data_IF_264333355826
#
_entry.id   IF_264333355826
#
_cell.length_a   1.000
_cell.length_b   1.000
_cell.length_c   1.000
_cell.angle_alpha   90.00
_cell.angle_beta   90.00
_cell.angle_gamma   90.00
#
_symmetry.space_group_name_H-M   'P 1'
#
loop_
_entity.id
_entity.type
_entity.pdbx_description
1 polymer ?
#
# COMPACT_ATOMS: atom_id res chain seq x y z
N UNK A 1 -15.35 26.93 -12.79
CA UNK A 1 -14.74 26.12 -12.53
C UNK A 1 -13.48 25.85 -11.42
N UNK A 2 -13.43 25.65 -10.13
CA UNK A 2 -12.26 25.92 -9.43
C UNK A 2 -11.21 24.28 -9.40
N UNK A 3 -10.75 23.91 -10.83
CA UNK A 3 -9.58 23.06 -11.09
C UNK A 3 -8.34 23.31 -10.32
N UNK A 4 -8.48 23.00 -9.11
CA UNK A 4 -6.65 22.91 -8.33
C UNK A 4 -6.46 22.66 -7.06
N UNK A 5 -7.61 22.32 -6.42
CA UNK A 5 -7.95 21.77 -5.22
C UNK A 5 -7.62 20.23 -4.83
N UNK A 6 -6.27 19.57 -4.32
CA UNK A 6 -6.11 18.84 -4.18
C UNK A 6 -5.91 17.92 -2.49
N UNK A 7 -6.19 17.08 -1.78
CA UNK A 7 -6.65 16.23 -1.04
C UNK A 7 -6.27 15.20 -0.81
N UNK A 8 -5.08 15.37 0.38
CA UNK A 8 -4.53 14.11 0.45
C UNK A 8 -5.00 13.41 2.38
N UNK A 9 -5.46 12.66 2.48
CA UNK A 9 -5.95 12.03 3.74
C UNK A 9 -5.17 10.46 3.80
N UNK A 10 -5.20 10.59 5.15
CA UNK A 10 -4.39 9.42 5.70
C UNK A 10 -5.25 7.77 5.04
N UNK A 11 -4.38 6.80 4.85
CA UNK A 11 -5.97 5.40 4.36
C UNK A 11 -6.34 4.89 5.22
N UNK A 12 -8.08 5.03 5.70
CA UNK A 12 -8.68 4.50 6.73
C UNK A 12 -8.39 3.07 6.66
N UNK A 13 -8.36 1.92 6.07
CA UNK A 13 -7.97 0.84 5.96
C UNK A 13 -6.90 0.44 7.13
N UNK A 14 -5.48 1.08 7.03
CA UNK A 14 -4.47 1.02 7.75
C UNK A 14 -5.30 1.03 9.14
N UNK A 15 -5.59 2.09 9.58
CA UNK A 15 -6.17 2.35 10.83
C UNK A 15 -7.21 1.85 11.27
N UNK A 16 -8.53 0.77 10.55
CA UNK A 16 -9.22 0.06 11.10
C UNK A 16 -8.64 -1.37 11.05
N UNK A 17 -7.95 -1.54 10.01
CA UNK A 17 -6.67 -2.81 10.69
C UNK A 17 -6.11 -3.17 11.77
N UNK A 18 -5.77 -2.20 12.49
CA UNK A 18 -4.37 -1.95 13.12
C UNK A 18 -5.57 -1.56 14.75
N UNK A 19 -6.79 -1.12 14.61
CA UNK A 19 -8.03 -1.16 15.54
C UNK A 19 -8.65 -2.13 16.08
N UNK A 20 -9.19 -2.92 14.76
CA UNK A 20 -9.42 -4.07 14.70
C UNK A 20 -8.27 -5.72 15.52
N UNK A 21 -7.27 -5.40 15.03
CA UNK A 21 -5.89 -6.14 15.77
C UNK A 21 -6.26 -5.71 17.23
N UNK A 22 -5.55 -4.71 17.57
CA UNK A 22 -5.69 -3.76 19.03
C UNK A 22 -6.84 -4.35 19.72
N UNK A 23 -7.52 -4.31 19.41
CA UNK A 23 -9.46 -4.30 20.26
C UNK A 23 -9.27 -5.77 20.17
N UNK A 24 -9.21 -6.97 19.38
CA UNK A 24 -9.06 -8.03 19.62
C UNK A 24 -8.05 -8.71 20.27
N UNK A 25 -7.01 -8.58 20.28
CA UNK A 25 -6.26 -8.33 21.78
C UNK A 25 -6.23 -8.67 22.93
N UNK A 26 -6.58 -7.18 23.27
CA UNK A 26 -7.30 -6.58 24.25
C UNK A 26 -8.73 -7.13 24.90
N UNK A 27 -9.99 -7.33 24.08
CA UNK A 27 -10.75 -8.10 24.39
C UNK A 27 -9.95 -9.86 24.56
N UNK A 28 -9.24 -10.08 24.20
CA UNK A 28 -8.91 -11.57 24.17
C UNK A 28 -8.35 -11.72 26.10
N UNK A 29 -7.66 -10.60 25.86
CA UNK A 29 -6.74 -10.03 27.31
C UNK A 29 -7.46 -10.42 28.42
N UNK A 30 -8.43 -9.38 28.29
CA UNK A 30 -10.00 -8.14 29.15
C UNK A 30 -10.44 -9.74 29.30
N UNK A 31 -11.17 -10.58 28.58
CA UNK A 31 -11.76 -11.96 28.52
C UNK A 31 -10.89 -12.85 30.02
N UNK A 32 -9.79 -13.55 29.51
CA UNK A 32 -8.93 -13.80 30.42
C UNK A 32 -8.26 -13.62 32.01
N UNK A 33 -7.82 -12.74 31.56
CA UNK A 33 -7.18 -12.16 32.82
C UNK A 33 -7.98 -11.09 33.78
N UNK A 34 -8.46 -10.47 33.42
CA UNK A 34 -9.70 -9.77 34.24
C UNK A 34 -10.64 -10.36 35.43
N UNK A 35 -11.10 -11.53 35.12
CA UNK A 35 -11.47 -12.38 35.75
C UNK A 35 -11.18 -12.88 36.75
N UNK A 36 -9.67 -12.87 36.78
CA UNK A 36 -8.53 -13.45 37.74
C UNK A 36 -8.37 -12.60 38.79
N UNK A 37 -8.43 -11.12 38.45
CA UNK A 37 -8.51 -9.68 39.49
C UNK A 37 -9.38 -9.82 40.29
N UNK A 38 -11.15 -10.14 39.53
CA UNK A 38 -12.15 -10.23 40.39
C UNK A 38 -12.52 -10.94 41.80
N UNK A 39 -12.98 -10.54 42.91
CA UNK A 39 -13.42 -11.26 43.73
C UNK A 39 -14.18 -12.56 43.51
N UNK A 40 -13.80 -13.50 44.06
CA UNK A 40 -13.97 -14.92 44.00
C UNK A 40 -15.72 -15.05 44.50
N UNK A 41 -16.28 -13.96 45.47
CA UNK A 41 -17.85 -14.20 46.09
C UNK A 41 -18.40 -13.79 44.92
N UNK A 42 -18.01 -12.99 43.92
CA UNK A 42 -19.00 -12.39 42.90
C UNK A 42 -20.05 -13.27 42.31
N UNK A 43 -21.46 -13.44 41.86
CA UNK A 43 -21.98 -14.10 40.89
C UNK A 43 -21.49 -14.09 39.77
N UNK A 44 -21.16 -15.21 39.09
CA UNK A 44 -21.15 -15.45 37.82
C UNK A 44 -21.54 -14.48 36.29
N UNK A 45 -22.82 -14.46 36.44
CA UNK A 45 -23.35 -13.00 35.46
C UNK A 45 -22.75 -11.74 35.94
N UNK A 46 -22.76 -11.19 37.09
CA UNK A 46 -22.50 -10.19 37.44
C UNK A 46 -20.89 -10.10 37.12
N UNK A 47 -20.19 -10.74 37.13
CA UNK A 47 -18.46 -10.72 37.37
C UNK A 47 -18.20 -11.20 35.13
N UNK A 48 -19.68 -11.82 34.07
CA UNK A 48 -19.65 -11.43 32.67
C UNK A 48 -19.97 -10.45 32.70
N UNK A 49 -20.57 -9.46 32.81
CA UNK A 49 -21.12 -8.13 32.28
C UNK A 49 -20.20 -6.94 32.56
N UNK A 50 -19.41 -7.29 34.04
CA UNK A 50 -18.60 -6.29 34.07
C UNK A 50 -17.18 -6.26 33.15
N UNK A 51 -16.74 -7.60 32.40
CA UNK A 51 -15.52 -8.28 32.09
C UNK A 51 -16.38 -7.47 30.65
N UNK A 52 -17.36 -7.99 29.97
CA UNK A 52 -17.87 -7.31 29.02
C UNK A 52 -18.14 -5.98 28.91
N UNK A 53 -18.59 -5.04 29.89
CA UNK A 53 -18.58 -3.78 29.97
C UNK A 53 -16.80 -3.25 29.51
N UNK A 54 -16.25 -3.86 30.34
CA UNK A 54 -14.59 -3.48 29.99
C UNK A 54 -14.15 -3.65 28.87
N UNK A 55 -14.53 -4.81 28.37
CA UNK A 55 -13.95 -5.09 27.00
C UNK A 55 -14.80 -4.24 25.57
N UNK A 56 -15.93 -3.53 25.99
CA UNK A 56 -16.73 -2.71 25.27
C UNK A 56 -16.14 -0.96 25.21
N UNK A 57 -15.95 -0.15 26.19
CA UNK A 57 -15.37 0.49 26.41
C UNK A 57 -13.71 0.86 26.10
N UNK A 58 -12.83 -0.48 26.40
CA UNK A 58 -11.47 -0.32 25.90
C UNK A 58 -11.61 -0.63 24.54
N UNK A 59 -12.41 -1.22 23.69
CA UNK A 59 -12.62 -1.04 22.05
C UNK A 59 -13.14 0.35 21.67
N UNK A 60 -14.18 0.88 22.68
CA UNK A 60 -14.51 1.98 22.13
C UNK A 60 -13.05 3.56 22.31
N UNK A 61 -12.11 3.01 23.09
CA UNK A 61 -11.48 3.96 23.34
C UNK A 61 -10.57 3.80 22.12
N UNK A 62 -9.90 2.36 22.09
CA UNK A 62 -9.01 2.24 20.77
C UNK A 62 -9.65 2.84 19.30
N UNK A 63 -10.81 2.91 19.10
CA UNK A 63 -11.37 3.47 17.97
C UNK A 63 -11.59 4.77 18.16
N UNK A 64 -11.73 5.56 18.96
CA UNK A 64 -11.47 6.56 19.09
C UNK A 64 -10.30 7.29 19.07
N UNK A 65 -9.13 6.93 19.27
CA UNK A 65 -8.11 6.80 19.63
C UNK A 65 -7.30 7.19 18.13
N UNK A 66 -7.29 6.01 17.60
CA UNK A 66 -7.11 5.61 16.30
C UNK A 66 -7.74 6.73 14.91
N UNK A 67 -8.98 6.76 15.52
CA UNK A 67 -9.33 7.47 14.16
C UNK A 67 -9.22 9.17 14.06
N UNK A 68 -9.89 9.58 15.84
CA UNK A 68 -9.85 11.13 15.78
C UNK A 68 -8.12 11.86 16.08
N UNK A 69 -7.56 11.48 17.09
CA UNK A 69 -6.28 11.87 17.30
C UNK A 69 -5.30 11.73 16.30
N UNK A 70 -5.52 10.50 15.14
CA UNK A 70 -4.14 10.79 14.01
C UNK A 70 -4.87 11.48 12.91
N UNK A 71 -5.74 12.01 12.59
CA UNK A 71 -6.40 12.43 11.64
C UNK A 71 -5.68 14.40 11.32
N UNK A 72 -4.66 13.78 10.07
CA UNK A 72 -4.11 14.69 9.52
C UNK A 72 -4.61 15.07 8.05
N UNK A 73 -5.04 15.60 7.62
CA UNK A 73 -5.54 15.99 6.06
C UNK A 73 -4.40 17.14 5.77
N UNK A 74 -3.99 17.39 4.37
CA UNK A 74 -3.19 17.80 3.82
C UNK A 74 -3.77 18.80 2.51
N UNK A 75 -4.12 19.71 2.55
CA UNK A 75 -4.82 20.48 1.11
C UNK A 75 -4.31 21.18 0.25
N UNK A 76 -3.58 21.04 -0.57
CA UNK A 76 -2.93 21.72 -1.43
C UNK A 76 -3.62 22.63 -2.93
N UNK A 77 -4.21 23.86 -2.68
CA UNK A 77 -4.16 24.65 -3.38
C UNK A 77 -3.71 25.18 -4.42
N UNK A 78 -4.14 26.14 -5.61
CA UNK A 78 -2.83 26.58 -6.16
C UNK A 78 -1.76 27.82 -5.65
N UNK A 79 -2.24 28.15 -4.85
CA UNK A 79 -1.78 29.37 -3.82
C UNK A 79 -1.17 29.19 -2.42
N UNK A 80 -1.72 28.04 -1.86
CA UNK A 80 -1.43 27.71 -0.11
C UNK A 80 -1.56 26.28 0.03
N UNK A 81 -1.21 25.81 0.84
CA UNK A 81 -1.10 24.50 1.22
C UNK A 81 -1.54 24.69 2.52
N UNK A 82 -2.62 23.77 2.98
CA UNK A 82 -3.30 23.63 4.25
C UNK A 82 -2.88 22.55 5.42
N UNK A 83 -2.46 22.42 6.57
CA UNK A 83 -1.89 20.55 7.19
C UNK A 83 -2.81 21.26 8.26
N UNK A 84 -3.73 20.26 8.10
CA UNK A 84 -4.79 20.05 9.40
C UNK A 84 -4.73 18.83 10.43
N UNK A 85 -4.71 19.15 11.50
CA UNK A 85 -4.56 18.25 12.36
C UNK A 85 -5.26 18.46 13.51
N UNK A 86 -5.49 17.14 14.20
CA UNK A 86 -7.04 16.94 14.83
C UNK A 86 -7.03 18.50 16.10
N UNK A 87 -7.72 19.27 16.28
CA UNK A 87 -7.62 20.53 16.50
C UNK A 87 -6.94 21.64 16.34
N UNK A 88 -5.88 21.27 14.91
CA UNK A 88 -5.17 22.60 14.69
C UNK A 88 -5.22 22.56 13.62
N UNK A 89 -5.35 23.76 12.41
CA UNK A 89 -5.00 24.17 11.14
C UNK A 89 -3.96 25.21 10.96
N UNK A 90 -2.96 24.77 10.34
CA UNK A 90 -1.70 25.86 9.76
C UNK A 90 -2.14 25.70 8.06
N UNK A 91 -1.55 27.07 7.88
CA UNK A 91 -2.30 27.45 6.28
C UNK A 91 -0.88 27.95 6.42
N UNK A 92 -0.18 27.64 5.16
CA UNK A 92 1.18 28.07 3.99
C UNK A 92 1.01 28.49 2.84
N UNK A 93 1.35 29.87 2.59
CA UNK A 93 1.98 30.57 1.37
C UNK A 93 2.78 30.07 0.05
N UNK A 94 2.24 29.32 -0.76
CA UNK A 94 3.22 28.33 -1.87
C UNK A 94 4.17 28.71 -2.56
N UNK A 95 3.85 30.53 -2.60
CA UNK A 95 5.24 31.49 -3.41
C UNK A 95 6.04 31.81 -2.64
N UNK A 96 6.19 31.32 -1.07
CA UNK A 96 7.41 31.56 -0.32
C UNK A 96 7.93 30.52 0.77
N UNK A 97 6.94 29.41 0.75
CA UNK A 97 7.37 28.05 1.41
C UNK A 97 7.91 27.35 0.46
N UNK A 98 9.19 26.65 1.11
CA UNK A 98 9.75 25.58 0.55
C UNK A 98 9.56 23.94 1.04
N UNK A 99 9.22 23.24 0.53
CA UNK A 99 8.76 22.04 0.73
C UNK A 99 9.74 21.00 0.99
N UNK A 100 10.17 20.30 1.21
CA UNK A 100 10.97 18.66 1.36
C UNK A 100 10.04 17.72 2.00
N UNK A 101 11.04 16.56 1.54
CA UNK A 101 10.30 15.29 2.32
C UNK A 101 11.76 14.85 3.57
N UNK A 102 10.89 14.13 4.89
CA UNK A 102 11.98 13.66 5.29
C UNK A 102 10.93 12.20 5.75
N UNK A 103 12.06 10.96 5.40
CA UNK A 103 11.81 9.96 5.78
C UNK A 103 12.72 9.15 6.80
N UNK A 104 11.87 8.45 8.13
CA UNK A 104 12.50 7.85 9.14
C UNK A 104 12.04 6.44 9.07
N UNK A 105 13.55 5.69 8.77
CA UNK A 105 13.40 4.42 9.04
C UNK A 105 13.52 4.01 10.43
N UNK A 106 12.60 3.09 11.15
CA UNK A 106 12.78 2.54 12.65
C UNK A 106 13.13 1.19 12.45
N UNK A 107 13.85 0.84 13.29
CA UNK A 107 14.34 -0.62 13.70
C UNK A 107 14.32 -1.03 14.96
N UNK A 108 13.93 -1.96 15.07
CA UNK A 108 13.96 -2.69 16.94
C UNK A 108 14.68 -4.10 16.64
N UNK A 109 15.69 -4.20 17.85
CA UNK A 109 16.96 -5.27 17.08
C UNK A 109 17.49 -5.83 16.35
N UNK A 110 17.66 -4.52 15.27
CA UNK A 110 18.15 -4.73 13.79
C UNK A 110 17.06 -5.25 13.00
N UNK A 111 15.83 -5.69 13.01
CA UNK A 111 14.86 -5.65 12.37
C UNK A 111 13.92 -4.24 11.81
N UNK A 112 13.45 -4.06 10.77
CA UNK A 112 12.53 -2.77 10.66
C UNK A 112 11.34 -2.90 10.86
N UNK A 113 11.08 -2.13 11.93
CA UNK A 113 10.19 -2.12 12.84
C UNK A 113 9.22 -1.20 12.53
N UNK A 114 9.25 -0.27 11.13
CA UNK A 114 8.58 1.26 10.81
C UNK A 114 9.33 2.34 10.14
N UNK A 115 8.45 2.84 9.24
CA UNK A 115 8.67 3.71 8.66
C UNK A 115 7.48 5.32 9.32
N UNK A 116 8.20 5.89 9.60
CA UNK A 116 7.85 7.47 9.36
C UNK A 116 8.06 8.46 8.62
N UNK A 117 6.74 8.91 7.79
CA UNK A 117 6.82 10.43 6.59
C UNK A 117 6.73 11.63 7.26
N UNK A 118 7.53 12.49 7.30
CA UNK A 118 7.53 14.14 7.84
C UNK A 118 7.32 14.43 6.46
N UNK A 119 6.78 15.95 6.34
CA UNK A 119 7.32 17.03 5.08
C UNK A 119 8.16 18.09 6.27
N UNK A 120 8.99 18.62 5.66
CA UNK A 120 9.79 19.62 6.30
C UNK A 120 8.95 20.95 5.40
N UNK A 121 8.70 21.61 6.09
CA UNK A 121 8.26 23.24 6.08
C UNK A 121 9.32 24.37 6.38
N UNK A 122 9.96 24.95 5.48
CA UNK A 122 10.57 26.06 5.39
C UNK A 122 9.41 27.15 4.78
N UNK A 123 9.62 27.67 6.08
CA UNK A 123 8.81 29.11 5.62
C UNK A 123 9.20 30.10 6.91
N UNK A 124 9.16 31.49 6.33
CA UNK A 124 9.83 32.56 7.28
C UNK A 124 10.85 32.84 8.29
N UNK A 125 12.14 31.77 7.39
CA UNK A 125 13.54 31.45 8.46
C UNK A 125 13.09 30.14 8.96
N UNK A 126 12.30 29.59 9.24
CA UNK A 126 12.31 28.38 9.99
C UNK A 126 12.10 27.23 9.03
N UNK A 127 12.57 26.00 10.03
CA UNK A 127 12.28 24.80 9.90
C UNK A 127 11.28 24.22 10.41
N UNK A 128 10.63 23.74 9.87
CA UNK A 128 9.10 22.75 10.73
C UNK A 128 9.37 21.48 10.31
N UNK A 129 9.00 20.79 11.03
CA UNK A 129 9.09 19.02 10.83
C UNK A 129 7.80 18.91 11.24
N UNK A 130 6.77 18.03 9.79
CA UNK A 130 5.54 18.00 10.50
C UNK A 130 5.46 16.21 9.91
N UNK A 131 5.32 15.95 10.87
CA UNK A 131 5.01 14.35 10.66
C UNK A 131 3.51 13.99 10.61
N UNK A 132 3.83 13.08 8.95
CA UNK A 132 2.33 12.57 8.49
C UNK A 132 2.05 11.31 9.04
N UNK A 133 1.82 11.04 9.62
CA UNK A 133 1.43 9.13 10.79
C UNK A 133 0.33 9.03 10.03
N UNK A 134 0.52 7.72 9.25
CA UNK A 134 -0.54 6.81 8.46
C UNK A 134 -0.40 7.59 6.77
N UNK A 135 0.27 8.41 6.61
CA UNK A 135 0.64 8.34 4.98
C UNK A 135 0.93 7.59 4.72
N UNK A 136 0.43 6.54 3.41
CA UNK A 136 0.79 5.47 2.39
C UNK A 136 2.56 5.95 2.12
N UNK A 137 3.08 5.31 1.27
CA UNK A 137 4.53 5.69 0.52
C UNK A 137 3.80 6.36 -0.69
N UNK A 138 2.58 5.83 -1.36
CA UNK A 138 1.46 6.45 -2.63
C UNK A 138 1.21 7.75 -1.78
N UNK A 139 0.52 8.55 -1.06
CA UNK A 139 -0.13 9.02 -0.84
C UNK A 139 0.74 10.31 -0.34
N UNK A 140 1.77 10.15 -0.16
CA UNK A 140 2.84 11.20 0.71
C UNK A 140 3.67 11.24 -1.00
N UNK A 141 4.40 10.27 -1.59
CA UNK A 141 4.78 10.48 -3.12
C UNK A 141 3.89 11.61 -3.71
N UNK A 142 2.50 11.16 -3.69
CA UNK A 142 1.51 12.30 -4.38
C UNK A 142 1.36 13.69 -3.86
N UNK A 143 1.65 13.77 -2.79
CA UNK A 143 1.81 14.91 -2.17
C UNK A 143 3.02 15.34 -2.57
N UNK A 144 4.37 15.01 -2.51
CA UNK A 144 5.48 15.82 -2.62
C UNK A 144 5.58 16.41 -4.50
N UNK A 145 5.22 15.21 -5.60
CA UNK A 145 4.87 15.66 -6.53
C UNK A 145 4.00 16.19 -6.81
N UNK A 146 3.18 17.10 -6.47
CA UNK A 146 1.79 18.21 -6.41
C UNK A 146 2.92 18.98 -5.35
N UNK A 147 3.85 19.45 -4.37
CA UNK A 147 4.15 20.30 -4.09
C UNK A 147 5.49 20.65 -4.63
N UNK A 148 6.52 20.18 -5.10
CA UNK A 148 7.66 20.00 -6.17
C UNK A 148 7.26 19.50 -7.38
N UNK A 149 6.82 20.31 -8.13
CA UNK A 149 6.72 19.37 -9.56
C UNK A 149 7.96 19.66 -10.14
N UNK A 150 8.37 18.28 -11.12
CA UNK A 150 9.63 17.96 -11.81
C UNK A 150 9.92 19.51 -12.90
N UNK A 151 10.71 20.02 -13.38
CA UNK A 151 10.67 20.83 -14.32
C UNK A 151 11.07 20.01 -15.65
N UNK A 152 10.20 19.93 -16.71
CA UNK A 152 10.08 19.35 -17.91
C UNK A 152 11.56 19.61 -18.66
N UNK A 153 11.84 18.32 -19.59
CA UNK A 153 13.66 18.48 -20.16
C UNK A 153 12.99 19.04 -21.11
N UNK A 154 14.25 19.97 -22.18
CA UNK A 154 14.49 20.58 -23.18
C UNK A 154 14.03 19.60 -24.42
N UNK A 155 13.47 19.92 -25.87
CA UNK A 155 13.29 19.02 -26.85
C UNK A 155 14.94 18.60 -27.49
N UNK A 156 15.32 17.21 -27.52
CA UNK A 156 16.33 17.05 -28.46
C UNK A 156 16.44 17.10 -29.95
N UNK A 157 17.80 17.25 -30.34
CA UNK A 157 17.30 17.43 -32.04
C UNK A 157 17.19 15.36 -32.73
N UNK A 158 16.40 15.69 -33.69
CA UNK A 158 15.39 14.50 -34.24
C UNK A 158 16.63 13.21 -34.96
N UNK A 159 17.69 14.07 -35.49
CA UNK A 159 18.45 12.55 -36.02
C UNK A 159 19.09 12.32 -35.06
N UNK A 160 19.77 12.86 -33.95
CA UNK A 160 20.35 12.06 -32.70
C UNK A 160 19.36 11.10 -32.26
N UNK A 161 18.17 11.71 -31.60
CA UNK A 161 16.85 10.90 -31.45
C UNK A 161 16.40 9.81 -32.12
N UNK A 162 17.12 9.56 -33.56
CA UNK A 162 16.68 8.53 -34.43
C UNK A 162 17.94 7.73 -34.54
N UNK A 163 18.77 8.12 -34.31
CA UNK A 163 20.05 6.96 -33.77
C UNK A 163 19.82 6.66 -32.81
N UNK A 164 19.96 7.11 -31.75
CA UNK A 164 19.56 6.74 -30.59
C UNK A 164 18.57 5.62 -30.56
N UNK A 165 17.37 6.13 -31.17
CA UNK A 165 16.72 4.76 -31.12
C UNK A 165 16.71 3.27 -31.71
N UNK A 166 17.75 3.74 -32.94
CA UNK A 166 17.99 1.98 -33.26
C UNK A 166 18.40 1.24 -32.60
N UNK A 167 19.38 1.94 -31.52
CA UNK A 167 19.74 0.81 -30.47
C UNK A 167 19.55 0.44 -29.22
N UNK A 168 18.30 0.84 -28.72
CA UNK A 168 17.59 0.73 -27.67
C UNK A 168 16.74 -0.65 -28.13
N UNK A 169 16.42 -1.38 -27.07
CA UNK A 169 15.59 -2.97 -26.85
C UNK A 169 14.37 -2.51 -27.36
N UNK A 170 13.93 -3.50 -28.02
CA UNK A 170 12.18 -3.91 -28.42
C UNK A 170 12.06 -4.38 -27.92
N UNK A 171 12.08 -5.45 -27.03
CA UNK A 171 12.00 -6.78 -25.95
C UNK A 171 12.03 -6.77 -24.79
N UNK A 172 11.66 -6.90 -23.79
CA UNK A 172 11.42 -7.09 -22.55
C UNK A 172 10.87 -8.01 -21.65
N UNK A 173 11.53 -8.74 -20.92
CA UNK A 173 10.86 -9.97 -20.25
C UNK A 173 11.03 -9.42 -18.81
N UNK A 174 9.80 -9.49 -17.64
CA UNK A 174 9.31 -9.59 -16.58
C UNK A 174 9.06 -10.66 -16.06
N UNK A 175 10.54 -10.91 -14.93
CA UNK A 175 10.20 -12.15 -14.08
C UNK A 175 9.93 -11.58 -12.92
N UNK A 176 8.57 -12.42 -12.42
CA UNK A 176 7.40 -12.57 -11.52
C UNK A 176 7.77 -13.55 -10.34
N UNK A 177 8.94 -14.40 -10.58
CA UNK A 177 9.26 -15.59 -10.17
C UNK A 177 8.72 -15.75 -8.12
N UNK A 178 9.35 -14.28 -7.59
CA UNK A 178 9.42 -14.47 -6.69
C UNK A 178 8.24 -13.77 -5.88
N UNK A 179 7.52 -13.01 -6.49
CA UNK A 179 5.92 -12.61 -6.50
C UNK A 179 4.97 -14.15 -6.62
N UNK A 180 5.40 -14.62 -7.04
CA UNK A 180 4.69 -15.67 -7.22
C UNK A 180 5.17 -17.31 -6.50
N UNK A 181 6.20 -16.94 -6.03
CA UNK A 181 6.73 -18.56 -5.20
C UNK A 181 5.83 -17.62 -3.37
N UNK A 182 5.50 -16.44 -3.12
CA UNK A 182 5.48 -15.96 -2.05
C UNK A 182 4.00 -15.49 -1.99
N UNK A 183 3.40 -15.84 -3.19
CA UNK A 183 1.71 -16.15 -3.06
C UNK A 183 1.66 -17.52 -3.14
N UNK A 184 2.06 -18.21 -3.56
CA UNK A 184 2.31 -19.94 -3.18
C UNK A 184 2.25 -20.55 -2.21
N UNK A 185 3.56 -19.91 -1.22
CA UNK A 185 3.67 -20.45 0.01
C UNK A 185 2.89 -19.90 1.24
N UNK A 186 1.94 -18.62 0.86
CA UNK A 186 0.83 -18.03 1.48
C UNK A 186 -0.25 -18.43 1.36
N UNK A 187 -0.48 -19.16 0.33
CA UNK A 187 -1.78 -20.35 -0.03
C UNK A 187 -1.44 -21.70 0.71
N UNK A 188 -0.15 -21.95 0.96
CA UNK A 188 0.14 -23.21 1.57
C UNK A 188 0.04 -23.60 2.89
N UNK A 189 0.64 -22.07 3.26
CA UNK A 189 0.86 -21.76 5.30
C UNK A 189 -0.96 -21.35 5.27
N UNK A 190 -1.84 -21.08 4.48
CA UNK A 190 -3.47 -20.92 4.58
C UNK A 190 -3.68 -22.31 4.56
N UNK A 191 -3.73 -22.82 3.83
CA UNK A 191 -4.53 -24.46 3.45
C UNK A 191 -4.08 -25.00 5.08
N UNK A 192 -2.93 -25.41 5.23
CA UNK A 192 -2.04 -25.91 6.60
C UNK A 192 -2.81 -25.61 7.60
N UNK A 193 -3.15 -24.25 7.76
CA UNK A 193 -3.56 -23.51 9.57
C UNK A 193 -5.09 -24.19 9.61
N UNK A 194 -5.66 -23.64 8.22
CA UNK A 194 -6.90 -23.98 8.12
C UNK A 194 -7.27 -25.63 8.53
N UNK A 195 -6.29 -26.61 7.54
CA UNK A 195 -6.88 -28.07 8.06
C UNK A 195 -6.07 -28.19 9.51
N UNK A 196 -5.07 -27.69 10.43
CA UNK A 196 -5.16 -28.09 11.64
C UNK A 196 -5.80 -27.65 12.42
N UNK A 197 -6.29 -26.48 12.33
CA UNK A 197 -8.43 -25.84 13.01
C UNK A 197 -9.20 -26.57 12.68
N UNK A 198 -9.51 -26.94 11.78
CA UNK A 198 -10.62 -28.14 11.06
C UNK A 198 -10.28 -29.79 12.30
N UNK A 199 -9.13 -30.09 12.24
CA UNK A 199 -8.86 -31.03 12.56
C UNK A 199 -8.84 -30.84 13.83
N UNK A 200 -8.10 -30.19 15.05
CA UNK A 200 -8.47 -29.76 16.25
C UNK A 200 -9.88 -29.46 16.50
N UNK A 201 -10.73 -28.73 15.88
CA UNK A 201 -12.40 -28.51 16.08
C UNK A 201 -13.02 -29.98 16.29
N UNK A 202 -12.53 -31.08 14.89
CA UNK A 202 -13.24 -32.00 14.91
C UNK A 202 -13.14 -32.61 15.70
N UNK A 203 -11.98 -32.93 16.51
CA UNK A 203 -11.07 -33.72 17.98
C UNK A 203 -11.90 -33.20 19.18
N UNK A 204 -12.21 -31.91 19.07
CA UNK A 204 -13.25 -31.15 20.27
C UNK A 204 -14.43 -31.67 20.17
N UNK A 205 -15.07 -32.23 18.92
CA UNK A 205 -16.14 -32.70 19.17
C UNK A 205 -16.44 -34.11 19.60
N UNK A 206 -15.25 -35.05 20.12
CA UNK A 206 -14.66 -36.00 20.21
C UNK A 206 -15.07 -36.17 21.76
N UNK A 207 -15.85 -37.97 22.07
CA UNK A 207 -16.23 -37.84 23.46
C UNK A 207 -14.72 -37.77 24.32
N UNK A 208 -15.00 -37.29 25.73
CA UNK A 208 -13.77 -37.39 26.56
C UNK A 208 -12.38 -36.95 25.88
N UNK A 209 -12.48 -35.95 24.78
CA UNK A 209 -11.16 -35.30 24.35
C UNK A 209 -11.28 -33.75 24.89
N UNK A 210 -12.38 -33.14 25.54
CA UNK A 210 -12.45 -32.03 26.43
C UNK A 210 -11.89 -32.27 27.64
N UNK A 211 -12.05 -33.51 28.60
CA UNK A 211 -12.33 -33.89 29.68
C UNK A 211 -10.46 -34.64 30.16
N UNK A 212 -9.80 -34.31 28.45
CA UNK A 212 -8.31 -34.93 28.94
C UNK A 212 -7.33 -33.92 28.63
N UNK A 213 -5.71 -34.34 29.30
CA UNK A 213 -4.36 -33.13 29.03
C UNK A 213 -4.76 -32.74 27.82
N UNK A 214 -5.09 -33.33 26.40
CA UNK A 214 -4.31 -32.91 25.27
C UNK A 214 -5.91 -31.70 25.10
N UNK A 215 -6.91 -31.28 26.22
CA UNK A 215 -8.18 -30.56 25.69
C UNK A 215 -7.23 -28.69 25.50
N UNK A 216 -5.83 -28.55 25.97
CA UNK A 216 -5.72 -27.44 25.94
C UNK A 216 -5.04 -27.09 24.18
N UNK A 217 -5.33 -28.06 23.58
CA UNK A 217 -4.91 -27.84 21.71
C UNK A 217 -6.22 -27.13 21.48
N UNK A 218 -7.39 -27.42 21.86
CA UNK A 218 -8.49 -26.48 21.40
C UNK A 218 -7.98 -25.15 21.53
N UNK A 219 -7.50 -24.40 21.98
CA UNK A 219 -7.13 -22.97 22.35
C UNK A 219 -6.12 -22.66 20.54
N UNK A 220 -5.52 -23.30 20.45
CA UNK A 220 -4.61 -23.18 18.84
C UNK A 220 -5.82 -23.30 17.73
N UNK A 221 -7.12 -23.42 18.03
CA UNK A 221 -8.30 -23.58 16.95
C UNK A 221 -8.58 -21.54 16.46
N UNK A 222 -9.07 -20.99 17.21
CA UNK A 222 -9.16 -19.56 17.05
C UNK A 222 -7.72 -18.83 16.29
N UNK A 223 -6.54 -19.01 17.01
CA UNK A 223 -4.85 -19.10 16.45
C UNK A 223 -4.95 -19.43 15.21
N UNK A 224 -5.01 -20.79 14.85
CA UNK A 224 -4.97 -20.81 13.10
C UNK A 224 -5.80 -20.83 12.56
N UNK A 225 -7.29 -20.90 13.25
CA UNK A 225 -8.37 -19.63 11.65
C UNK A 225 -8.06 -18.84 11.54
N UNK A 226 -7.67 -17.83 12.52
CA UNK A 226 -7.00 -16.19 12.27
C UNK A 226 -6.00 -16.02 11.16
N UNK A 227 -5.13 -16.96 11.50
CA UNK A 227 -4.08 -16.37 10.97
C UNK A 227 -4.00 -17.01 9.41
N UNK A 228 -4.98 -18.41 9.42
CA UNK A 228 -4.81 -18.95 7.93
C UNK A 228 -6.34 -18.12 7.48
N UNK A 229 -7.03 -17.82 7.44
CA UNK A 229 -7.87 -16.58 7.38
C UNK A 229 -6.78 -15.80 6.23
N UNK A 230 -6.44 -14.90 7.35
CA UNK A 230 -5.15 -14.06 7.01
C UNK A 230 -4.05 -14.18 5.65
N UNK A 231 -3.52 -15.24 5.99
CA UNK A 231 -2.65 -15.43 4.81
C UNK A 231 -3.73 -15.68 3.66
N UNK A 232 -4.63 -16.91 3.46
CA UNK A 232 -5.59 -16.58 2.51
C UNK A 232 -6.04 -15.41 1.49
N UNK A 233 -6.77 -14.22 2.60
CA UNK A 233 -6.81 -12.72 2.24
C UNK A 233 -5.47 -12.16 1.30
N UNK A 234 -3.91 -12.24 2.23
CA UNK A 234 -2.68 -12.58 1.48
C UNK A 234 -2.53 -13.21 0.27
N UNK A 235 -3.22 -14.45 0.24
CA UNK A 235 -2.71 -14.97 -1.37
C UNK A 235 -3.28 -14.40 -2.14
N UNK A 236 -4.51 -14.62 -1.93
CA UNK A 236 -5.85 -13.84 -2.98
C UNK A 236 -5.30 -12.34 -3.52
N UNK A 237 -4.96 -10.98 -2.33
CA UNK A 237 -4.27 -10.00 -2.93
C UNK A 237 -3.60 -10.13 -3.63
N UNK A 238 -2.10 -10.78 -3.38
CA UNK A 238 -1.02 -11.17 -4.10
C UNK A 238 -0.97 -11.70 -5.26
N UNK A 239 -2.18 -13.12 -5.56
CA UNK A 239 -2.57 -13.88 -6.99
C UNK A 239 -3.26 -12.69 -8.07
N UNK A 240 -3.93 -11.63 -7.49
CA UNK A 240 -4.91 -10.64 -7.98
C UNK A 240 -3.77 -9.60 -8.83
N UNK A 241 -2.27 -8.88 -8.30
CA UNK A 241 -1.02 -8.45 -8.67
C UNK A 241 -0.82 -9.29 -9.58
N UNK A 242 -0.20 -10.82 -9.50
CA UNK A 242 0.74 -11.32 -10.83
C UNK A 242 -0.03 -11.55 -11.65
N UNK A 243 -1.52 -11.60 -11.75
CA UNK A 243 -2.63 -10.92 -13.25
C UNK A 243 -2.64 -9.90 -13.89
N UNK A 244 -1.53 -8.89 -12.71
CA UNK A 244 -1.36 -7.35 -13.75
C UNK A 244 0.02 -7.49 -14.21
N UNK A 245 0.63 -8.30 -13.92
CA UNK A 245 2.23 -8.73 -14.43
C UNK A 245 2.66 -9.57 -15.53
N UNK A 246 2.66 -8.46 -16.76
CA UNK A 246 3.11 -9.22 -17.98
C UNK A 246 4.20 -10.69 -17.64
N UNK A 247 4.83 -11.22 -18.57
CA UNK A 247 5.44 -12.04 -18.39
C UNK A 247 6.66 -11.10 -19.91
N UNK A 248 5.87 -10.93 -21.00
CA UNK A 248 6.83 -9.93 -21.72
C UNK A 248 6.06 -8.79 -22.44
N UNK A 249 7.05 -7.64 -22.85
CA UNK A 249 7.08 -6.63 -23.07
C UNK A 249 7.43 -6.31 -24.29
N UNK A 250 6.88 -6.14 -25.83
CA UNK A 250 7.40 -5.13 -26.56
C UNK A 250 6.88 -4.00 -26.92
N UNK A 251 7.63 -3.45 -27.33
CA UNK A 251 7.40 -1.86 -27.91
C UNK A 251 7.96 -1.76 -29.48
N UNK A 252 7.06 -1.18 -30.09
CA UNK A 252 7.20 -0.86 -31.38
C UNK A 252 6.58 0.79 -32.38
N UNK A 253 6.69 0.88 -33.12
CA UNK A 253 6.17 2.07 -33.45
C UNK A 253 4.88 2.35 -33.71
N UNK A 254 4.44 1.03 -33.54
CA UNK A 254 2.81 1.08 -33.72
C UNK A 254 2.18 0.88 -32.49
N UNK A 255 2.57 0.71 -31.20
CA UNK A 255 2.24 0.06 -30.16
C UNK A 255 2.91 -0.46 -29.18
N UNK A 256 2.43 -1.00 -28.10
CA UNK A 256 2.93 -1.81 -26.79
C UNK A 256 1.65 -3.18 -26.98
N UNK A 257 3.24 -4.35 -26.98
CA UNK A 257 2.46 -5.48 -26.80
C UNK A 257 2.79 -5.96 -25.05
N UNK A 258 1.61 -6.51 -24.54
CA UNK A 258 1.96 -6.68 -23.58
C UNK A 258 1.55 -8.13 -23.53
N UNK A 259 2.48 -9.37 -23.17
CA UNK A 259 2.20 -10.81 -23.51
C UNK A 259 1.78 -11.33 -25.19
N UNK A 260 0.39 -11.63 -25.55
CA UNK A 260 -0.43 -12.06 -26.50
C UNK A 260 -1.15 -10.66 -26.62
N UNK A 261 -1.45 -9.32 -26.06
CA UNK A 261 -2.40 -8.65 -26.26
C UNK A 261 -1.50 -7.27 -27.16
N UNK A 262 -1.73 -6.68 -28.16
CA UNK A 262 -1.43 -5.22 -28.87
C UNK A 262 -1.71 -4.54 -28.65
N UNK A 263 -1.47 -3.57 -27.96
CA UNK A 263 -2.58 -2.40 -27.69
C UNK A 263 -2.00 -1.06 -28.38
N UNK A 264 -2.31 -0.87 -29.33
CA UNK A 264 -1.57 0.65 -30.79
C UNK A 264 -2.12 1.31 -29.94
N UNK A 265 -1.12 2.26 -30.29
CA UNK A 265 -0.96 4.03 -29.66
C UNK A 265 -1.82 4.47 -29.98
N UNK A 266 -2.60 4.74 -31.67
CA UNK A 266 -4.01 4.90 -32.10
C UNK A 266 -5.28 4.97 -31.20
N UNK A 267 -5.19 3.84 -30.48
CA UNK A 267 -6.63 3.58 -29.66
C UNK A 267 -6.15 3.86 -27.74
N UNK A 268 -4.96 4.81 -27.72
CA UNK A 268 -4.53 5.52 -26.45
C UNK A 268 -4.81 6.41 -26.59
N UNK A 269 -5.47 7.23 -25.54
CA UNK A 269 -5.74 8.95 -25.02
C UNK A 269 -4.38 8.99 -24.28
N UNK A 270 -3.59 8.33 -23.33
CA UNK A 270 -2.70 8.21 -22.38
C UNK A 270 -1.96 7.47 -22.19
N UNK A 271 -0.70 7.20 -21.71
CA UNK A 271 -0.12 6.05 -21.33
C UNK A 271 0.59 7.03 -20.16
N UNK A 272 0.86 5.97 -18.98
CA UNK A 272 1.05 6.17 -17.79
C UNK A 272 2.48 5.93 -17.37
N UNK A 273 3.54 5.98 -17.22
CA UNK A 273 4.59 5.65 -16.77
C UNK A 273 5.45 6.16 -15.39
N UNK A 274 5.89 4.55 -14.45
CA UNK A 274 6.18 5.73 -12.96
C UNK A 274 8.13 6.06 -13.06
N UNK A 275 8.19 6.64 -12.67
CA UNK A 275 9.52 6.94 -12.85
C UNK A 275 10.54 5.67 -11.93
N UNK A 276 11.59 5.92 -13.03
CA UNK A 276 12.65 4.90 -12.25
C UNK A 276 13.40 4.80 -11.12
N UNK A 277 12.94 6.11 -10.43
CA UNK A 277 13.80 6.33 -8.73
C UNK A 277 12.42 5.16 -7.70
N UNK A 278 11.38 4.63 -8.60
CA UNK A 278 10.28 4.37 -7.50
C UNK A 278 10.17 2.64 -7.18
N UNK A 279 9.86 2.11 -5.96
CA UNK A 279 10.03 0.90 -5.88
C UNK A 279 8.62 -0.37 -6.44
N UNK A 280 8.10 0.55 -7.35
CA UNK A 280 6.54 -0.26 -8.21
C UNK A 280 6.71 0.98 -9.09
N UNK A 281 7.09 0.20 -10.18
CA UNK A 281 7.39 0.16 -11.67
C UNK A 281 6.40 0.06 -12.13
N UNK A 282 5.52 1.24 -12.79
CA UNK A 282 3.85 0.48 -13.23
C UNK A 282 4.35 0.70 -14.90
N UNK A 283 3.08 0.51 -15.52
CA UNK A 283 2.46 0.73 -16.80
C UNK A 283 0.77 0.88 -17.12
N UNK A 284 0.23 2.22 -16.51
CA UNK A 284 -1.07 2.37 -17.00
C UNK A 284 -1.36 2.95 -18.07
N UNK A 285 -2.41 2.40 -19.20
CA UNK A 285 -2.66 2.90 -20.28
C UNK A 285 -4.82 3.46 -20.27
N UNK A 286 -4.59 4.16 -20.70
CA UNK A 286 -6.26 5.00 -20.42
C UNK A 286 -6.80 4.53 -22.42
N UNK A 287 -7.78 4.14 -22.34
CA UNK A 287 -8.17 3.81 -23.91
C UNK A 287 -9.45 5.14 -24.06
N UNK A 288 -9.82 5.28 -25.61
CA UNK A 288 -10.44 6.70 -25.84
C UNK A 288 -12.33 5.92 -25.27
N UNK A 289 -12.20 4.45 -24.84
CA UNK A 289 -13.46 3.98 -24.92
C UNK A 289 -13.46 3.89 -22.96
N UNK A 290 -12.68 5.01 -22.26
CA UNK A 290 -12.23 5.00 -20.72
C UNK A 290 -11.89 3.78 -19.86
N UNK A 291 -11.91 2.89 -20.45
CA UNK A 291 -10.76 1.40 -19.61
C UNK A 291 -9.68 1.68 -19.58
N UNK A 292 -9.44 1.64 -18.28
CA UNK A 292 -7.96 2.38 -17.44
C UNK A 292 -7.29 0.39 -17.31
N UNK A 293 -6.19 0.34 -17.95
CA UNK A 293 -5.51 -0.85 -17.98
C UNK A 293 -4.20 -0.72 -17.05
N UNK A 294 -3.81 -1.20 -16.18
CA UNK A 294 -2.60 -1.13 -15.31
C UNK A 294 -1.95 -2.24 -15.00
N UNK A 295 -0.53 -2.43 -15.36
CA UNK A 295 0.18 -3.66 -15.00
C UNK A 295 1.52 -2.77 -14.30
N UNK A 296 2.09 -3.70 -13.56
CA UNK A 296 3.38 -3.67 -12.99
C UNK A 296 4.42 -4.16 -13.38
N UNK A 297 5.40 -3.66 -13.47
CA UNK A 297 6.82 -3.82 -14.81
C UNK A 297 7.91 -4.31 -13.32
N UNK A 298 7.95 -3.54 -12.17
CA UNK A 298 9.26 -3.75 -11.93
C UNK A 298 8.47 -3.42 -10.01
N UNK A 299 9.22 -4.47 -8.89
CA UNK A 299 9.06 -3.65 -7.52
C UNK A 299 10.18 -4.86 -7.07
N UNK A 300 10.27 -4.47 -5.77
CA UNK A 300 11.34 -5.57 -5.42
C UNK A 300 11.26 -7.39 -5.39
N UNK A 301 10.02 -7.33 -5.71
CA UNK A 301 9.47 -8.85 -6.50
C UNK A 301 9.81 -8.89 -7.90
N UNK A 302 9.78 -8.21 -8.75
CA UNK A 302 9.28 -8.44 -9.65
C UNK A 302 10.45 -7.45 -10.53
N UNK A 303 11.09 -8.17 -11.46
CA UNK A 303 12.39 -7.63 -12.22
C UNK A 303 12.23 -7.58 -13.45
N UNK A 304 12.50 -6.37 -14.15
CA UNK A 304 12.41 -6.37 -15.53
C UNK A 304 13.98 -6.48 -16.44
N UNK A 305 14.32 -7.23 -17.51
CA UNK A 305 15.32 -7.46 -18.58
C UNK A 305 14.67 -7.15 -19.59
N UNK A 306 15.52 -6.67 -20.58
CA UNK A 306 17.09 -4.95 -20.02
C UNK A 306 15.81 -4.26 -19.30
N UNK A 307 16.32 -3.36 -18.68
CA UNK A 307 15.94 -2.44 -17.20
C UNK A 307 14.96 -1.17 -17.26
N UNK A 308 14.06 -1.29 -16.75
CA UNK A 308 13.37 -0.66 -16.75
C UNK A 308 13.71 1.19 -17.47
N UNK A 309 14.84 2.04 -16.78
CA UNK A 309 15.05 2.45 -17.11
C UNK A 309 15.28 3.05 -18.94
N UNK A 310 15.96 1.67 -19.82
CA UNK A 310 15.68 1.66 -21.10
C UNK A 310 14.43 1.58 -21.49
N UNK A 311 13.27 0.61 -20.90
CA UNK A 311 11.89 0.56 -21.38
C UNK A 311 11.48 1.93 -21.23
N UNK A 312 11.56 2.86 -20.16
CA UNK A 312 11.13 4.28 -20.73
C UNK A 312 11.75 5.25 -21.49
N UNK A 313 13.39 4.83 -21.94
CA UNK A 313 13.39 5.54 -22.83
C UNK A 313 13.35 5.16 -23.97
N UNK A 314 12.88 4.09 -24.74
CA UNK A 314 12.00 2.97 -25.54
C UNK A 314 10.84 4.18 -26.08
N UNK A 315 9.70 4.22 -24.72
CA UNK A 315 8.80 4.32 -24.64
C UNK A 315 8.40 5.91 -25.41
N UNK A 316 9.51 6.76 -24.52
CA UNK A 316 9.67 8.03 -24.70
C UNK A 316 10.06 8.39 -26.44
N UNK A 317 10.90 7.56 -26.61
CA UNK A 317 11.32 7.77 -27.80
C UNK A 317 10.03 7.06 -29.15
N UNK A 318 9.85 5.96 -28.89
CA UNK A 318 8.70 5.93 -29.73
C UNK A 318 7.26 6.91 -30.20
N UNK A 319 7.17 7.22 -28.50
CA UNK A 319 5.80 8.25 -28.29
C UNK A 319 6.48 9.51 -28.62
N UNK A 320 7.33 10.33 -28.98
CA UNK A 320 8.40 11.48 -29.53
C UNK A 320 7.13 12.26 -30.49
N UNK A 321 6.62 11.87 -30.96
CA UNK A 321 5.80 11.94 -32.36
C UNK A 321 4.12 12.53 -31.80
N UNK A 322 4.17 11.82 -30.51
CA UNK A 322 2.77 11.96 -30.03
C UNK A 322 2.73 12.60 -28.33
N UNK A 323 3.27 14.15 -28.25
CA UNK A 323 3.54 14.50 -26.85
C UNK A 323 2.87 14.34 -25.65
N UNK A 324 1.61 14.38 -26.01
CA UNK A 324 0.55 14.18 -24.91
C UNK A 324 0.47 12.91 -24.50
N UNK A 325 0.42 11.49 -25.36
CA UNK A 325 0.22 10.37 -25.24
C UNK A 325 1.19 9.97 -23.80
N UNK A 326 2.33 10.60 -23.51
CA UNK A 326 3.01 10.16 -22.61
C UNK A 326 3.05 11.16 -21.25
N UNK A 327 2.70 10.41 -20.27
CA UNK A 327 2.78 11.05 -18.80
C UNK A 327 3.79 10.17 -18.13
N UNK A 328 4.25 10.99 -17.02
CA UNK A 328 5.13 10.04 -15.95
C UNK A 328 3.80 10.02 -14.67
N UNK A 329 3.39 9.04 -14.34
CA UNK A 329 2.56 8.66 -13.16
C UNK A 329 3.71 8.73 -11.86
N UNK A 330 2.83 9.86 -11.26
CA UNK A 330 4.00 10.08 -9.47
C UNK A 330 3.28 9.20 -8.52
N UNK A 331 2.40 8.35 -8.48
CA UNK A 331 1.68 6.93 -7.82
C UNK A 331 2.29 6.74 -6.73
#
# INVERSE_FOLDING_TARGET
MVSGERVFRRDPVRGVVSALVISALLSAVTLFVLPQFLPRRMDLETRGILVLVVALVLTGVVFTSVLWLRNTRVVVRGDSVEIGRAGNREVYDRATTGFRSKITEHRTNGLRSGVTRALIVYSAGREITIELPGFTRSTFNDLMAVLTPLASPAPADPVDAARARAHLPSSFTVDSSKERSLAAGLMIGAVVLLLVAAAVGALAFSPGFLDGELSALVLVVPFAGVAGIGLLIGAVQRRRVLRSIPAHVAVDHHGIRLDDRDIPFAQLTRIWLTPTGYPVRRIRFERAAGRRMTHVLGSSRVDMTPDYADFLLVVRAQTAHLPELLRLDLE
#
